data_IF_245355327405
#
_entry.id   IF_245355327405
#
_cell.length_a   1.000
_cell.length_b   1.000
_cell.length_c   1.000
_cell.angle_alpha   90.00
_cell.angle_beta   90.00
_cell.angle_gamma   90.00
#
_symmetry.space_group_name_H-M   'P 1'
#
loop_
_entity.id
_entity.type
_entity.pdbx_description
1 polymer ?
#
# COMPACT_ATOMS: atom_id res chain seq x y z
N UNK A 1 -31.39 5.19 2.00
CA UNK A 1 -31.03 4.88 3.17
C UNK A 1 -29.43 4.47 2.94
N UNK A 2 -28.87 5.69 2.98
CA UNK A 2 -27.18 5.58 2.43
C UNK A 2 -26.77 6.40 2.52
N UNK A 3 -26.49 7.25 3.70
CA UNK A 3 -25.73 8.71 4.01
C UNK A 3 -23.99 8.14 4.25
N UNK A 4 -23.26 7.55 3.41
CA UNK A 4 -22.29 7.65 3.99
C UNK A 4 -21.34 8.80 3.57
N UNK A 5 -21.35 9.40 4.63
CA UNK A 5 -20.98 10.92 4.86
C UNK A 5 -20.63 10.95 6.53
N UNK A 6 -20.35 10.25 7.14
CA UNK A 6 -19.86 10.21 8.61
C UNK A 6 -18.27 11.12 8.55
N UNK A 7 -18.18 12.08 8.15
CA UNK A 7 -17.14 12.93 8.27
C UNK A 7 -16.49 12.45 9.76
N UNK A 8 -15.12 11.72 10.40
CA UNK A 8 -14.99 11.52 11.09
C UNK A 8 -13.91 12.70 11.95
N UNK A 9 -15.05 13.32 12.58
CA UNK A 9 -14.90 14.63 13.38
C UNK A 9 -12.91 14.76 13.89
N UNK A 10 -12.93 13.41 14.22
CA UNK A 10 -11.78 13.18 15.12
C UNK A 10 -10.75 12.61 13.93
N UNK A 11 -10.90 12.46 12.72
CA UNK A 11 -9.96 12.43 11.86
C UNK A 11 -10.75 13.28 10.29
N UNK A 12 -10.20 14.06 10.21
CA UNK A 12 -11.24 14.90 9.10
C UNK A 12 -10.68 14.65 7.82
N UNK A 13 -8.98 14.49 7.43
CA UNK A 13 -8.50 13.99 6.62
C UNK A 13 -8.38 12.73 6.28
N UNK A 14 -8.49 12.32 5.22
CA UNK A 14 -8.44 10.90 4.26
C UNK A 14 -7.64 10.66 2.77
N UNK A 15 -7.10 9.99 2.75
CA UNK A 15 -6.03 9.68 2.19
C UNK A 15 -5.58 8.27 1.39
N UNK A 16 -6.06 8.15 0.54
CA UNK A 16 -6.30 6.62 -0.12
C UNK A 16 -5.03 6.36 -1.22
N UNK A 17 -4.11 5.31 -1.13
CA UNK A 17 -3.00 5.37 -1.88
C UNK A 17 -3.13 3.83 -2.51
N UNK A 18 -2.86 3.64 -4.01
CA UNK A 18 -3.27 2.55 -4.74
C UNK A 18 -2.09 2.42 -4.78
N UNK A 19 -0.88 1.09 -5.06
CA UNK A 19 0.44 0.79 -5.53
C UNK A 19 0.11 -0.73 -6.21
N UNK A 20 -0.05 -0.24 -7.63
CA UNK A 20 -0.31 -1.83 -8.18
C UNK A 20 1.19 -2.41 -8.13
N UNK A 21 1.37 -3.51 -7.69
CA UNK A 21 2.70 -4.45 -7.80
C UNK A 21 2.53 -5.66 -9.39
N UNK A 22 3.39 -6.20 -9.81
CA UNK A 22 3.11 -6.89 -10.95
C UNK A 22 2.53 -8.65 -10.52
N UNK A 23 3.22 -8.84 -9.21
CA UNK A 23 2.87 -10.18 -8.65
C UNK A 23 2.17 -10.03 -7.23
N UNK A 24 1.38 -11.29 -7.17
CA UNK A 24 0.50 -11.02 -5.88
C UNK A 24 1.42 -11.14 -4.81
N UNK A 25 2.38 -12.20 -4.81
CA UNK A 25 3.52 -12.29 -4.32
C UNK A 25 4.44 -11.39 -3.12
N UNK A 26 4.86 -10.18 -4.19
CA UNK A 26 5.33 -8.69 -4.40
C UNK A 26 4.01 -8.25 -3.11
N UNK A 27 3.18 -7.98 -3.34
CA UNK A 27 2.43 -7.26 -2.90
C UNK A 27 1.87 -7.52 -1.46
N UNK A 28 1.94 -9.53 -1.34
CA UNK A 28 1.97 -9.69 0.02
C UNK A 28 2.84 -9.86 0.73
N UNK A 29 4.62 -9.82 0.65
CA UNK A 29 5.56 -9.52 1.25
C UNK A 29 5.30 -7.48 1.47
N UNK A 30 4.90 -6.91 0.76
CA UNK A 30 5.10 -5.69 0.54
C UNK A 30 4.32 -5.15 2.34
N UNK A 31 2.88 -5.92 1.85
CA UNK A 31 1.60 -5.87 2.82
C UNK A 31 2.18 -6.08 4.80
N UNK A 32 3.18 -7.59 4.50
CA UNK A 32 3.74 -8.00 5.65
C UNK A 32 4.87 -6.71 6.19
N UNK A 33 5.57 -6.46 5.16
CA UNK A 33 6.65 -5.59 5.61
C UNK A 33 6.48 -3.96 6.10
N UNK A 34 5.06 -3.61 5.29
CA UNK A 34 4.62 -1.78 5.60
C UNK A 34 3.69 -2.51 6.89
N UNK A 35 2.66 -3.48 6.90
CA UNK A 35 2.33 -3.76 8.58
C UNK A 35 3.14 -3.75 9.62
N UNK A 36 4.16 -4.20 9.89
CA UNK A 36 4.73 -4.49 11.27
C UNK A 36 5.37 -2.52 11.47
N UNK A 37 5.26 -2.12 10.64
CA UNK A 37 5.82 -0.86 10.69
C UNK A 37 4.79 0.06 11.88
N UNK A 38 4.17 0.20 12.80
CA UNK A 38 3.54 0.83 13.70
C UNK A 38 3.61 2.46 13.63
N UNK A 39 2.51 2.69 13.09
CA UNK A 39 2.39 4.28 13.29
C UNK A 39 2.81 5.26 14.45
N UNK A 40 3.47 6.05 14.53
CA UNK A 40 4.62 6.99 15.08
C UNK A 40 3.57 7.49 16.53
N UNK A 41 2.28 7.68 15.67
CA UNK A 41 0.94 8.47 16.51
C UNK A 41 -0.42 8.09 16.73
N UNK A 42 -1.09 8.06 17.89
CA UNK A 42 -2.54 7.34 18.17
C UNK A 42 -2.95 8.44 16.58
N UNK A 43 -2.73 9.42 16.80
CA UNK A 43 -3.53 10.27 15.48
C UNK A 43 -3.78 10.23 14.35
N UNK A 44 -3.17 9.31 13.80
CA UNK A 44 -3.36 8.68 12.55
C UNK A 44 -3.48 6.93 12.85
N UNK A 45 -4.46 6.77 11.81
CA UNK A 45 -5.11 5.39 11.56
C UNK A 45 -4.73 5.13 9.85
N UNK A 46 -4.01 4.33 9.92
CA UNK A 46 -4.15 3.34 8.84
C UNK A 46 -4.12 1.80 8.75
N UNK A 47 -5.12 1.68 7.25
CA UNK A 47 -5.49 0.57 6.87
C UNK A 47 -4.90 0.10 5.11
N UNK A 48 -4.12 -1.03 5.62
CA UNK A 48 -4.06 -1.65 4.37
C UNK A 48 -4.68 -2.88 3.88
N UNK A 49 -5.36 -2.80 2.27
CA UNK A 49 -6.03 -3.93 2.09
C UNK A 49 -5.11 -4.55 0.78
N UNK A 50 -5.34 -5.65 0.56
CA UNK A 50 -4.54 -6.17 -0.70
C UNK A 50 -5.81 -6.36 -1.71
N UNK A 51 -5.93 -6.04 -3.12
CA UNK A 51 -7.01 -6.22 -3.46
C UNK A 51 -6.93 -6.88 -4.81
N UNK A 52 -6.79 -8.42 -4.92
CA UNK A 52 -6.73 -9.17 -6.26
C UNK A 52 -7.31 -8.55 -7.57
N UNK A 53 -6.87 -7.32 -7.68
CA UNK A 53 -7.11 -6.31 -8.69
C UNK A 53 -7.26 -7.19 -10.62
N UNK A 54 -7.52 -8.77 -10.66
CA UNK A 54 -7.79 -8.98 -12.22
C UNK A 54 -7.70 -10.73 -12.45
N UNK A 55 -8.84 -11.20 -11.83
CA UNK A 55 -9.32 -12.90 -11.98
C UNK A 55 -9.49 -12.77 -13.69
N UNK A 56 -9.01 -12.27 -14.26
CA UNK A 56 -9.70 -11.55 -15.74
C UNK A 56 -8.17 -11.65 -16.36
N UNK A 57 -8.05 -12.57 -17.42
CA UNK A 57 -6.84 -12.62 -18.15
C UNK A 57 -5.36 -11.94 -17.98
N UNK A 58 -4.72 -13.26 -17.31
CA UNK A 58 -3.35 -13.69 -17.49
C UNK A 58 -2.22 -12.63 -17.13
N UNK A 59 -2.29 -11.36 -16.69
CA UNK A 59 -1.32 -11.30 -15.88
C UNK A 59 -1.88 -10.67 -14.41
N UNK A 60 -1.04 -11.30 -13.38
CA UNK A 60 -1.63 -11.58 -11.98
C UNK A 60 -1.33 -10.23 -11.18
N UNK A 61 -1.66 -8.83 -11.82
CA UNK A 61 -1.44 -7.73 -10.72
C UNK A 61 -2.33 -7.43 -9.87
N UNK A 62 -1.48 -7.72 -8.53
CA UNK A 62 -2.12 -7.41 -7.11
C UNK A 62 -2.03 -5.95 -6.83
N UNK A 63 -3.39 -5.38 -6.21
CA UNK A 63 -2.94 -3.41 -6.22
C UNK A 63 -2.85 -3.67 -4.46
N UNK A 64 -2.11 -3.15 -3.93
CA UNK A 64 -2.08 -2.77 -1.95
C UNK A 64 -2.55 -0.91 -2.20
N UNK A 65 -3.78 -1.48 -1.66
CA UNK A 65 -4.56 -0.65 -1.00
C UNK A 65 -4.12 0.04 0.30
N UNK A 66 -3.59 1.17 0.22
CA UNK A 66 -3.32 1.78 1.73
C UNK A 66 -4.27 3.10 2.20
N UNK A 67 -4.95 2.91 3.09
CA UNK A 67 -6.16 3.70 3.41
C UNK A 67 -5.30 4.69 4.89
N UNK A 68 -5.39 5.91 4.73
CA UNK A 68 -4.96 6.93 5.78
C UNK A 68 -5.93 7.58 6.19
N UNK A 69 -6.14 7.91 7.60
CA UNK A 69 -6.66 9.07 8.17
C UNK A 69 -6.23 9.75 9.38
N UNK A 70 -6.04 11.13 9.75
CA UNK A 70 -5.64 11.82 10.08
C UNK A 70 -5.86 12.89 10.59
N UNK A 71 -5.80 13.43 11.99
CA UNK A 71 -6.33 14.39 12.25
C UNK A 71 -6.38 15.98 11.49
N UNK A 72 -4.98 15.93 11.46
CA UNK A 72 -4.68 16.96 10.52
C UNK A 72 -3.27 17.01 8.80
N UNK A 73 -3.58 17.75 8.21
CA UNK A 73 -2.62 17.50 6.79
C UNK A 73 -1.83 17.21 6.88
N UNK A 74 -1.29 18.14 7.90
CA UNK A 74 0.38 17.95 8.72
C UNK A 74 0.62 16.67 8.91
N UNK A 75 0.04 16.20 10.17
CA UNK A 75 0.30 14.54 10.60
C UNK A 75 -0.08 13.44 9.37
N UNK A 76 -0.93 13.72 8.06
CA UNK A 76 -0.80 12.74 6.60
C UNK A 76 0.15 13.07 6.59
N UNK A 77 0.60 14.24 6.02
CA UNK A 77 1.92 14.40 5.43
C UNK A 77 3.02 13.34 6.14
N UNK A 78 3.76 13.74 7.23
CA UNK A 78 4.47 12.91 7.68
C UNK A 78 4.70 11.41 7.78
N UNK A 79 2.93 11.01 7.95
CA UNK A 79 2.91 9.21 7.85
C UNK A 79 3.19 9.06 6.55
N UNK A 80 2.49 9.88 6.02
CA UNK A 80 2.35 9.17 4.11
C UNK A 80 3.85 9.37 3.61
N UNK A 81 4.78 10.35 4.17
CA UNK A 81 6.17 10.28 3.61
C UNK A 81 7.49 9.57 4.18
N UNK A 82 6.61 8.87 5.45
CA UNK A 82 7.23 7.61 6.55
C UNK A 82 7.18 6.55 5.71
N UNK A 83 5.94 6.55 5.10
CA UNK A 83 5.24 5.09 4.26
C UNK A 83 5.80 5.41 2.89
N UNK A 84 6.26 5.94 2.59
CA UNK A 84 7.04 5.92 0.64
C UNK A 84 8.28 5.69 1.14
N UNK A 85 8.66 6.41 2.16
CA UNK A 85 10.59 5.72 2.33
C UNK A 85 10.48 4.70 2.13
N UNK A 86 9.64 3.91 3.49
CA UNK A 86 9.69 2.34 3.67
C UNK A 86 9.13 1.92 2.61
N UNK A 87 8.29 1.77 1.81
CA UNK A 87 7.89 1.52 0.44
C UNK A 87 8.88 1.22 -0.26
N UNK A 88 9.71 2.43 -0.64
CA UNK A 88 10.98 2.68 -1.55
C UNK A 88 12.04 1.51 -1.30
N UNK A 89 12.39 1.34 0.33
CA UNK A 89 13.15 0.54 0.27
C UNK A 89 12.76 -0.71 0.50
N UNK A 90 11.13 -1.23 0.95
CA UNK A 90 10.91 -2.68 0.19
C UNK A 90 11.35 -3.09 -1.17
N UNK A 91 10.41 -1.87 -2.35
CA UNK A 91 10.77 -2.11 -3.50
C UNK A 91 12.34 -2.59 -4.10
N UNK A 92 13.22 -1.47 -3.21
CA UNK A 92 14.62 -1.82 -3.97
C UNK A 92 14.95 -3.67 -3.13
N UNK A 93 14.93 -3.78 -2.41
CA UNK A 93 15.16 -5.13 -1.46
C UNK A 93 14.09 -6.38 -2.47
N UNK A 94 12.83 -5.51 -2.74
CA UNK A 94 12.30 -6.57 -3.92
C UNK A 94 13.12 -6.39 -5.14
N UNK A 95 13.60 -5.62 -5.72
CA UNK A 95 14.43 -5.27 -6.95
C UNK A 95 15.59 -6.71 -6.85
N UNK A 96 16.11 -6.05 -5.79
CA UNK A 96 17.51 -6.71 -5.72
C UNK A 96 17.34 -8.51 -5.35
N UNK A 97 16.58 -8.81 -3.81
CA UNK A 97 16.25 -9.81 -3.79
C UNK A 97 15.35 -10.64 -4.75
N UNK A 98 14.57 -10.49 -5.71
CA UNK A 98 13.29 -11.23 -6.79
C UNK A 98 13.78 -11.37 -8.01
N UNK A 99 15.16 -11.58 -7.92
CA UNK A 99 15.66 -11.51 -9.49
C UNK A 99 14.94 -12.81 -10.43
N UNK A 100 14.79 -13.89 -9.58
CA UNK A 100 13.92 -14.82 -10.19
C UNK A 100 12.29 -14.38 -10.66
N UNK A 101 12.03 -13.21 -10.50
CA UNK A 101 10.60 -13.17 -10.88
C UNK A 101 10.69 -12.01 -12.42
N UNK A 102 12.16 -11.48 -12.08
CA UNK A 102 12.52 -10.54 -13.43
C UNK A 102 12.78 -11.19 -14.66
N UNK A 103 13.36 -12.47 -14.28
CA UNK A 103 13.44 -13.44 -15.65
C UNK A 103 12.54 -14.03 -16.22
N UNK A 104 11.86 -14.67 -14.97
CA UNK A 104 10.21 -15.19 -16.12
C UNK A 104 9.68 -13.93 -16.61
N UNK A 105 9.23 -13.04 -16.65
CA UNK A 105 8.60 -11.87 -16.76
C UNK A 105 9.30 -11.53 -18.54
N UNK A 106 10.38 -12.08 -18.59
CA UNK A 106 11.53 -11.12 -19.61
C UNK A 106 11.60 -12.32 -20.44
N UNK A 107 11.25 -13.33 -20.45
CA UNK A 107 10.96 -14.62 -20.98
C UNK A 107 9.48 -15.05 -21.55
N UNK A 108 8.75 -14.19 -21.96
CA UNK A 108 7.26 -14.13 -22.04
C UNK A 108 7.16 -13.24 -23.14
N UNK A 109 8.05 -12.70 -23.53
CA UNK A 109 7.59 -11.78 -24.88
C UNK A 109 8.38 -12.46 -26.38
#
# INVERSE_FOLDING_TARGET
MADDNTIDHEFPCSLTIDVPFPTPRLASVAHKALAVDQELSPLVRRTFFIDDASSSAGDAASVLRVRYKATTNRMLRVAVNGLMESLNLVVEVMEELDVDVLEHSRDAQ
#
